data_IF_732279061392
#
_entry.id   IF_732279061392
#
_cell.length_a   1.000
_cell.length_b   1.000
_cell.length_c   1.000
_cell.angle_alpha   90.00
_cell.angle_beta   90.00
_cell.angle_gamma   90.00
#
_symmetry.space_group_name_H-M   'P 1'
#
loop_
_entity.id
_entity.type
_entity.pdbx_description
1 polymer ?
#
# COMPACT_ATOMS: atom_id res chain seq x y z
N UNK A 1 -1.57 -15.72 -5.43
CA UNK A 1 -1.42 -14.54 -4.72
C UNK A 1 -2.22 -13.39 -5.55
N UNK A 2 -3.42 -12.70 -4.20
CA UNK A 2 -4.09 -11.63 -4.64
C UNK A 2 -3.01 -10.52 -4.89
N UNK A 3 -3.62 -9.18 -5.85
CA UNK A 3 -2.33 -8.25 -6.53
C UNK A 3 -3.76 -7.24 -6.57
N UNK A 4 -3.20 -6.03 -5.71
CA UNK A 4 -3.73 -4.65 -6.32
C UNK A 4 -3.19 -3.62 -7.18
N UNK A 5 -3.47 -3.43 -9.00
CA UNK A 5 -3.21 -2.75 -8.97
C UNK A 5 -4.07 -1.16 -8.58
N UNK A 6 -2.69 -0.41 -8.04
CA UNK A 6 -2.83 1.53 -7.82
C UNK A 6 -1.95 2.23 -8.29
N UNK A 7 -2.38 3.40 -8.15
CA UNK A 7 -1.51 4.51 -8.64
C UNK A 7 -0.36 5.05 -7.27
N UNK A 8 0.61 5.18 -8.03
CA UNK A 8 1.73 5.69 -7.12
C UNK A 8 1.49 7.12 -6.77
N UNK A 9 1.38 7.26 -5.95
CA UNK A 9 1.10 8.47 -4.92
C UNK A 9 2.15 9.07 -3.85
N UNK A 10 2.47 10.05 -3.53
CA UNK A 10 3.03 10.27 -1.88
C UNK A 10 2.29 10.04 -1.15
N UNK A 11 2.88 9.64 0.14
CA UNK A 11 2.00 8.80 1.39
C UNK A 11 1.11 9.64 1.87
N UNK A 12 1.21 11.14 2.38
CA UNK A 12 -0.11 11.88 2.61
C UNK A 12 -0.72 12.28 1.89
N UNK A 13 -0.71 12.34 0.03
CA UNK A 13 -1.74 12.36 -0.76
C UNK A 13 -2.73 11.62 -1.21
N UNK A 14 -4.02 11.70 -1.65
CA UNK A 14 -4.49 10.64 -2.57
C UNK A 14 -5.24 11.86 -3.12
N UNK A 15 -5.41 11.26 -4.96
CA UNK A 15 -5.59 12.27 -5.71
C UNK A 15 -6.56 11.34 -6.30
N UNK A 16 -7.57 12.07 -7.43
CA UNK A 16 -8.38 11.07 -8.49
C UNK A 16 -7.35 10.84 -9.84
N UNK A 17 -7.89 9.95 -10.44
CA UNK A 17 -7.19 9.69 -11.68
C UNK A 17 -6.50 10.43 -12.53
N UNK A 18 -7.29 11.60 -12.80
CA UNK A 18 -7.25 12.71 -13.28
C UNK A 18 -5.95 13.72 -12.71
N UNK A 19 -5.78 13.78 -11.58
CA UNK A 19 -4.93 14.46 -10.61
C UNK A 19 -5.67 15.67 -10.85
N UNK A 20 -6.87 16.32 -10.62
CA UNK A 20 -7.48 17.13 -10.41
C UNK A 20 -7.95 17.68 -8.41
N UNK A 21 -8.32 16.67 -8.26
CA UNK A 21 -8.88 16.98 -6.58
C UNK A 21 -8.38 15.68 -5.60
N UNK A 22 -7.66 16.12 -4.40
CA UNK A 22 -7.61 14.74 -3.56
C UNK A 22 -8.78 14.58 -3.18
N UNK A 23 -9.02 13.33 -2.77
CA UNK A 23 -10.21 12.84 -2.70
C UNK A 23 -10.15 11.56 -1.67
N UNK A 24 -11.11 10.78 -0.49
CA UNK A 24 -10.91 9.79 0.06
C UNK A 24 -11.04 8.93 -0.67
N UNK A 25 -11.27 8.41 -1.93
CA UNK A 25 -11.49 7.53 -2.49
C UNK A 25 -10.03 6.41 -2.84
N UNK A 26 -9.62 5.57 -2.25
CA UNK A 26 -8.31 4.82 -3.00
C UNK A 26 -8.54 3.80 -3.85
N UNK A 27 -8.21 4.93 -5.26
CA UNK A 27 -8.31 3.36 -6.16
C UNK A 27 -7.36 1.95 -5.80
N UNK A 28 -7.50 0.88 -6.21
CA UNK A 28 -7.22 -0.27 -5.82
C UNK A 28 -7.83 -1.51 -6.14
N UNK A 29 -7.70 -1.81 -7.71
CA UNK A 29 -8.26 -2.98 -8.35
C UNK A 29 -7.80 -4.40 -7.93
N UNK A 30 -8.66 -5.29 -7.79
CA UNK A 30 -7.92 -6.87 -8.08
C UNK A 30 -7.88 -7.92 -8.72
N UNK A 31 -7.18 -8.42 -8.99
CA UNK A 31 -6.37 -9.31 -10.00
C UNK A 31 -5.06 -10.39 -9.30
N UNK A 32 -5.07 -11.32 -9.87
CA UNK A 32 -4.43 -12.87 -8.83
C UNK A 32 -3.22 -12.91 -10.03
N UNK A 33 -1.79 -13.41 -9.64
CA UNK A 33 -0.78 -13.57 -10.09
C UNK A 33 -0.23 -14.89 -9.31
N UNK A 34 0.96 -15.80 -9.65
CA UNK A 34 1.80 -16.61 -8.88
C UNK A 34 3.16 -15.94 -7.85
N UNK A 35 3.60 -16.16 -6.92
CA UNK A 35 4.69 -15.58 -6.28
C UNK A 35 5.89 -14.82 -7.28
N UNK A 36 5.91 -16.60 -8.32
CA UNK A 36 7.07 -16.76 -9.12
C UNK A 36 7.17 -14.64 -10.22
N UNK A 37 6.07 -14.66 -10.48
CA UNK A 37 5.78 -13.69 -11.61
C UNK A 37 5.39 -12.42 -10.73
N UNK A 38 5.22 -12.41 -9.70
CA UNK A 38 4.99 -11.07 -8.79
C UNK A 38 6.48 -10.74 -8.29
N UNK A 39 7.60 -11.57 -8.11
CA UNK A 39 9.05 -11.37 -7.75
C UNK A 39 9.61 -10.98 -8.82
N UNK A 40 9.21 -11.47 -10.32
CA UNK A 40 10.21 -11.12 -11.07
C UNK A 40 9.63 -9.47 -11.66
N UNK A 41 8.41 -9.22 -11.37
CA UNK A 41 7.77 -7.65 -11.31
C UNK A 41 8.44 -6.85 -10.45
N UNK A 42 8.46 -7.36 -9.35
CA UNK A 42 9.44 -6.32 -8.14
C UNK A 42 10.66 -6.31 -7.96
N UNK A 43 11.41 -7.27 -8.78
CA UNK A 43 12.34 -7.18 -9.40
C UNK A 43 13.14 -5.96 -10.12
N UNK A 44 12.34 -6.47 -11.42
CA UNK A 44 12.79 -5.42 -12.23
C UNK A 44 12.01 -4.02 -11.84
N UNK A 45 10.85 -3.36 -11.12
CA UNK A 45 10.58 -2.04 -10.91
C UNK A 45 11.57 -1.42 -10.46
N UNK A 46 12.56 -2.36 -9.47
CA UNK A 46 13.38 -1.71 -8.68
C UNK A 46 15.02 -1.65 -9.35
N UNK A 47 15.37 -2.59 -10.37
CA UNK A 47 16.11 -2.23 -11.46
C UNK A 47 15.47 -0.76 -11.97
N UNK A 48 14.27 -0.50 -12.62
CA UNK A 48 14.19 0.42 -13.32
C UNK A 48 14.20 1.88 -12.51
N UNK A 49 13.75 1.44 -10.99
CA UNK A 49 14.19 3.11 -10.19
C UNK A 49 15.57 3.32 -10.23
N UNK A 50 16.42 2.34 -10.07
CA UNK A 50 18.05 2.26 -9.91
C UNK A 50 18.55 2.65 -10.96
N UNK A 51 18.14 2.77 -12.56
CA UNK A 51 18.40 3.10 -13.46
C UNK A 51 17.50 4.66 -13.74
N UNK A 52 16.68 4.82 -13.83
CA UNK A 52 16.06 6.25 -13.06
C UNK A 52 17.11 7.36 -12.50
N UNK A 53 17.09 6.62 -11.41
CA UNK A 53 18.47 7.65 -10.20
C UNK A 53 19.63 8.07 -10.82
N UNK A 54 20.48 6.68 -11.44
CA UNK A 54 21.64 7.09 -11.92
C UNK A 54 21.39 7.80 -12.93
N UNK A 55 20.24 7.70 -14.22
CA UNK A 55 20.05 8.96 -14.82
C UNK A 55 20.06 10.38 -14.65
N UNK A 56 19.16 10.29 -13.37
CA UNK A 56 19.39 11.86 -12.76
C UNK A 56 20.44 12.19 -12.44
N UNK A 57 21.13 11.47 -11.94
CA UNK A 57 22.44 11.72 -10.96
C UNK A 57 23.53 12.21 -11.76
N UNK A 58 23.63 11.58 -13.31
CA UNK A 58 24.52 11.86 -14.46
C UNK A 58 24.19 12.96 -15.03
N UNK A 59 23.00 14.16 -14.71
CA UNK A 59 23.11 15.36 -15.09
C UNK A 59 22.53 15.26 -16.43
N UNK A 60 21.57 13.80 -16.90
CA UNK A 60 21.41 14.25 -18.66
C UNK A 60 19.97 14.63 -18.26
N UNK A 61 20.07 16.01 -17.89
CA UNK A 61 18.66 17.08 -18.40
C UNK A 61 18.26 17.21 -19.65
N UNK A 62 17.46 16.38 -20.03
CA UNK A 62 16.92 16.57 -21.26
C UNK A 62 16.79 18.17 -20.96
N UNK A 63 16.70 19.65 -21.23
CA UNK A 63 16.40 20.41 -20.88
C UNK A 63 14.94 20.76 -20.36
N UNK A 64 14.55 20.87 -19.30
CA UNK A 64 13.60 21.39 -18.87
C UNK A 64 13.40 22.03 -17.40
N UNK A 65 14.59 23.12 -17.74
CA UNK A 65 13.66 24.06 -16.73
C UNK A 65 12.66 24.64 -16.62
N UNK A 66 11.88 24.68 -15.35
CA UNK A 66 11.65 25.57 -14.89
C UNK A 66 11.14 25.71 -13.51
N UNK A 67 11.88 26.10 -12.93
CA UNK A 67 11.58 26.93 -11.50
C UNK A 67 10.93 28.15 -11.82
N UNK A 68 9.57 28.57 -11.41
CA UNK A 68 9.02 29.72 -11.07
C UNK A 68 7.58 29.82 -11.38
N UNK A 69 7.06 29.95 -9.94
CA UNK A 69 5.58 31.17 -9.60
C UNK A 69 4.68 31.40 -11.13
N UNK A 70 3.64 31.15 -10.58
CA UNK A 70 2.61 32.26 -11.45
C UNK A 70 2.44 32.37 -13.02
N UNK A 71 1.20 32.38 -13.53
CA UNK A 71 0.48 33.13 -14.73
C UNK A 71 0.86 31.99 -15.52
N UNK A 72 -0.75 31.47 -16.31
CA UNK A 72 -0.66 31.58 -17.35
C UNK A 72 -1.12 32.78 -18.52
N UNK A 73 -0.73 32.08 -20.04
CA UNK A 73 -1.27 31.14 -20.80
C UNK A 73 -0.49 31.67 -22.14
N UNK A 74 0.10 30.37 -22.85
CA UNK A 74 -0.35 30.08 -24.64
C UNK A 74 0.90 29.37 -25.32
N UNK A 75 0.14 28.50 -25.98
CA UNK A 75 0.08 28.14 -27.13
C UNK A 75 2.41 27.88 -27.90
N UNK A 76 2.40 26.31 -27.97
CA UNK A 76 3.07 25.64 -29.04
C UNK A 76 4.21 24.90 -28.70
N UNK A 77 3.75 23.40 -28.88
CA UNK A 77 5.44 22.67 -29.04
C UNK A 77 4.81 21.64 -28.29
N UNK A 78 5.42 20.35 -29.36
CA UNK A 78 5.05 18.95 -28.95
C UNK A 78 3.96 18.36 -27.91
N UNK A 79 2.88 17.70 -29.32
CA UNK A 79 1.67 16.88 -28.83
C UNK A 79 2.34 15.93 -28.67
N UNK A 80 3.60 15.28 -28.17
CA UNK A 80 3.93 13.56 -27.39
C UNK A 80 4.79 14.03 -26.51
N UNK A 81 5.26 14.50 -25.82
CA UNK A 81 6.03 15.01 -24.36
C UNK A 81 4.73 15.38 -23.34
N UNK A 82 3.49 15.73 -23.84
CA UNK A 82 2.22 16.60 -23.09
C UNK A 82 1.42 15.20 -22.81
N UNK A 83 2.09 13.77 -22.84
CA UNK A 83 0.88 12.62 -22.60
C UNK A 83 1.36 11.41 -21.10
N UNK A 84 2.44 12.09 -20.85
CA UNK A 84 3.36 11.63 -19.69
C UNK A 84 3.17 12.33 -18.22
N UNK A 85 2.99 13.50 -18.16
CA UNK A 85 3.04 14.68 -17.39
C UNK A 85 2.10 14.52 -16.38
N UNK A 86 0.84 13.89 -16.99
CA UNK A 86 -0.38 14.23 -16.73
C UNK A 86 -1.16 12.44 -15.87
N UNK A 87 -0.51 11.46 -15.80
CA UNK A 87 -0.71 10.70 -15.33
C UNK A 87 -0.03 9.77 -14.14
N UNK A 88 -0.79 9.10 -13.23
CA UNK A 88 0.12 8.69 -11.99
C UNK A 88 0.57 7.31 -12.63
N UNK A 89 1.95 7.01 -12.33
CA UNK A 89 2.72 5.80 -12.32
C UNK A 89 1.95 4.66 -11.41
N UNK A 90 1.21 3.51 -12.37
CA UNK A 90 0.74 2.37 -11.74
C UNK A 90 1.69 1.42 -11.63
N UNK A 91 0.98 0.75 -10.53
CA UNK A 91 2.24 -0.23 -9.43
C UNK A 91 0.92 -1.16 -9.25
N UNK A 92 1.54 -2.81 -8.93
CA UNK A 92 0.81 -3.72 -8.14
C UNK A 92 1.37 -3.82 -6.96
N UNK A 93 0.58 -4.47 -6.12
CA UNK A 93 0.91 -4.36 -4.60
C UNK A 93 0.39 -6.30 -4.15
N UNK A 94 1.31 -6.90 -4.26
CA UNK A 94 1.07 -8.32 -4.08
C UNK A 94 0.85 -8.51 -2.39
N UNK A 95 -0.22 -9.21 -1.90
CA UNK A 95 -1.25 -8.72 -0.71
C UNK A 95 -1.84 -10.40 -0.65
N UNK A 96 -1.90 -10.47 1.11
CA UNK A 96 -2.97 -11.59 1.66
C UNK A 96 -2.08 -12.73 1.16
N UNK A 97 -0.81 -12.82 0.70
CA UNK A 97 -0.02 -13.98 0.21
C UNK A 97 -0.63 -15.07 1.60
N UNK A 98 -0.88 -15.96 1.46
CA UNK A 98 -1.44 -17.34 2.55
C UNK A 98 0.60 -18.02 2.93
N UNK A 99 0.35 -17.95 4.21
CA UNK A 99 1.71 -18.92 4.43
C UNK A 99 1.47 -19.77 5.71
N UNK A 100 -0.36 -19.99 5.86
CA UNK A 100 -0.46 -21.20 6.36
C UNK A 100 -0.47 -22.68 6.39
N UNK A 101 0.43 -23.49 5.05
CA UNK A 101 0.60 -24.68 4.91
C UNK A 101 2.38 -24.93 5.61
N UNK A 102 2.27 -25.56 6.92
CA UNK A 102 3.37 -25.39 7.53
C UNK A 102 4.41 -26.95 6.54
N UNK A 103 3.74 -27.69 5.77
CA UNK A 103 5.11 -28.03 4.93
C UNK A 103 6.07 -27.26 3.57
N UNK A 104 4.93 -26.20 3.52
CA UNK A 104 5.85 -25.52 2.40
C UNK A 104 6.58 -24.40 3.01
N UNK A 105 5.80 -23.86 4.30
CA UNK A 105 6.73 -22.38 5.11
C UNK A 105 7.45 -23.23 6.63
N UNK A 106 7.33 -24.46 6.54
CA UNK A 106 7.72 -24.76 7.91
C UNK A 106 9.20 -23.66 8.51
N UNK A 107 10.14 -23.41 7.73
CA UNK A 107 11.29 -22.54 8.21
C UNK A 107 10.61 -21.27 8.57
N UNK A 108 9.84 -20.88 8.25
CA UNK A 108 9.30 -19.32 8.19
C UNK A 108 8.54 -19.62 9.14
N UNK A 109 7.73 -20.44 9.16
CA UNK A 109 6.42 -20.54 10.61
C UNK A 109 7.38 -20.91 11.75
N UNK A 110 8.61 -21.58 11.98
CA UNK A 110 9.45 -21.98 12.76
C UNK A 110 10.04 -20.57 13.62
N UNK A 111 10.55 -19.80 12.38
CA UNK A 111 11.47 -18.51 13.11
C UNK A 111 10.43 -17.35 14.20
N UNK A 112 9.14 -17.36 13.29
CA UNK A 112 8.19 -16.56 14.40
C UNK A 112 7.79 -17.16 15.83
N UNK A 113 8.04 -18.81 15.54
CA UNK A 113 8.14 -19.19 17.38
C UNK A 113 9.44 -18.76 18.21
N UNK A 114 10.41 -17.78 18.22
CA UNK A 114 10.94 -16.76 18.31
C UNK A 114 10.10 -15.93 19.51
N UNK A 115 9.32 -14.96 19.00
CA UNK A 115 8.88 -14.18 19.10
C UNK A 115 7.93 -14.00 20.68
N UNK A 116 8.15 -12.99 21.48
CA UNK A 116 7.02 -13.51 22.59
C UNK A 116 6.25 -13.86 22.34
N UNK A 117 5.79 -14.31 23.87
CA UNK A 117 4.19 -15.28 23.33
C UNK A 117 2.84 -14.55 23.16
N UNK A 118 2.91 -13.03 23.43
CA UNK A 118 1.62 -11.86 23.20
C UNK A 118 2.04 -11.87 21.65
N UNK A 119 3.29 -12.06 20.93
CA UNK A 119 3.04 -11.23 19.38
C UNK A 119 3.13 -13.09 18.80
N UNK A 120 3.17 -13.74 19.61
CA UNK A 120 3.32 -15.22 18.65
C UNK A 120 2.28 -15.88 17.82
N UNK A 121 2.20 -16.16 16.61
CA UNK A 121 0.97 -16.55 15.66
C UNK A 121 -0.37 -17.55 16.89
N UNK A 122 0.32 -18.57 17.33
CA UNK A 122 -0.25 -19.22 18.48
C UNK A 122 0.51 -19.45 20.18
N UNK A 123 -0.52 -19.16 20.76
CA UNK A 123 -0.30 -19.33 22.16
C UNK A 123 -1.36 -19.32 23.29
N UNK A 124 -1.27 -19.54 24.33
CA UNK A 124 -2.36 -19.72 25.12
C UNK A 124 -3.36 -18.90 25.62
N UNK A 125 -2.12 -17.52 25.57
CA UNK A 125 -2.99 -16.09 26.02
C UNK A 125 -3.37 -15.49 24.33
N UNK A 126 -3.75 -16.23 23.33
CA UNK A 126 -3.75 -15.60 22.31
C UNK A 126 -5.31 -16.06 21.98
N UNK A 127 -6.72 -15.03 22.32
CA UNK A 127 -7.78 -15.49 21.87
C UNK A 127 -8.30 -16.00 20.77
N UNK A 128 -7.26 -16.00 19.81
CA UNK A 128 -7.66 -16.58 18.43
C UNK A 128 -6.78 -18.00 18.23
N UNK A 129 -6.36 -18.75 19.16
CA UNK A 129 -5.87 -19.78 19.24
C UNK A 129 -6.86 -20.60 19.53
N UNK A 130 -7.89 -20.21 20.21
CA UNK A 130 -9.21 -20.75 21.05
C UNK A 130 -10.55 -20.87 19.79
N UNK A 131 -9.99 -20.27 18.80
CA UNK A 131 -11.24 -20.44 17.77
C UNK A 131 -11.38 -22.13 17.18
N UNK A 132 -10.55 -22.80 17.36
CA UNK A 132 -10.67 -24.22 16.88
C UNK A 132 -11.02 -24.69 15.57
N UNK A 133 -10.91 -23.72 15.06
CA UNK A 133 -10.31 -23.39 13.20
C UNK A 133 -9.08 -22.43 12.97
N UNK A 134 -8.93 -22.99 11.40
CA UNK A 134 -8.73 -21.91 10.45
C UNK A 134 -8.98 -20.23 10.25
N UNK A 135 -8.06 -19.13 10.55
CA UNK A 135 -9.28 -18.08 10.31
C UNK A 135 -7.50 -17.38 9.26
N UNK A 136 -7.60 -17.38 7.89
CA UNK A 136 -6.87 -17.15 7.01
C UNK A 136 -6.66 -15.31 7.19
N UNK A 137 -5.22 -15.25 7.95
CA UNK A 137 -4.76 -13.76 7.91
C UNK A 137 -4.90 -13.19 9.24
N UNK A 138 -5.92 -14.10 10.23
CA UNK A 138 -5.78 -13.56 11.29
C UNK A 138 -5.12 -14.32 12.34
N UNK A 139 -5.30 -15.69 12.22
CA UNK A 139 -4.47 -17.11 12.92
C UNK A 139 -3.15 -17.61 12.37
N UNK A 140 -3.31 -17.32 11.33
CA UNK A 140 -2.18 -17.77 9.92
C UNK A 140 -1.36 -16.05 9.47
N UNK A 141 -0.23 -17.05 9.22
CA UNK A 141 0.65 -15.56 8.80
C UNK A 141 0.21 -15.16 7.01
N UNK A 142 0.07 -14.43 6.78
CA UNK A 142 -0.51 -13.38 5.73
C UNK A 142 1.63 -12.80 4.77
N UNK A 143 1.76 -12.93 4.35
CA UNK A 143 2.99 -11.81 3.39
C UNK A 143 2.69 -10.93 2.62
N UNK A 144 2.98 -9.90 2.25
CA UNK A 144 2.86 -8.82 2.04
C UNK A 144 4.33 -8.13 1.05
N UNK A 145 4.11 -8.06 -0.38
CA UNK A 145 5.41 -7.68 -1.43
C UNK A 145 5.07 -6.82 -1.79
N UNK A 146 5.84 -5.72 -1.52
CA UNK A 146 5.51 -4.50 -1.95
C UNK A 146 6.81 -3.90 -2.54
N UNK A 147 5.87 -2.55 -3.64
CA UNK A 147 6.90 -1.80 -4.27
C UNK A 147 6.86 -0.17 -3.86
N UNK A 148 7.54 0.33 -4.14
CA UNK A 148 7.48 2.34 -3.40
C UNK A 148 5.94 2.65 -3.76
N UNK A 149 5.29 3.15 -2.97
CA UNK A 149 3.80 3.70 -2.65
C UNK A 149 2.46 2.65 -2.79
N UNK A 150 2.80 1.41 -2.78
CA UNK A 150 2.02 0.45 -2.41
C UNK A 150 1.17 0.28 -1.09
N UNK A 151 -0.41 0.83 -0.96
CA UNK A 151 -0.52 1.35 0.18
C UNK A 151 -2.01 -0.01 0.29
N UNK A 152 -1.77 -0.31 1.99
CA UNK A 152 -2.98 -0.76 2.42
C UNK A 152 -4.14 0.36 3.02
N UNK A 153 -5.32 0.63 2.70
CA UNK A 153 -6.25 1.50 2.57
C UNK A 153 -6.39 1.51 4.00
N UNK A 154 -6.99 2.42 4.82
CA UNK A 154 -7.57 2.94 6.03
C UNK A 154 -8.93 1.46 6.40
N UNK A 155 -8.66 0.89 7.29
CA UNK A 155 -9.52 -0.36 7.80
C UNK A 155 -8.90 -0.18 9.21
N UNK A 156 -10.11 -0.78 10.01
CA UNK A 156 -9.91 -1.55 11.68
C UNK A 156 -9.86 -3.05 11.50
N UNK A 157 -8.67 -3.22 11.94
CA UNK A 157 -8.72 -4.98 12.07
C UNK A 157 -10.17 -5.83 12.24
N UNK A 158 -10.37 -7.38 11.76
CA UNK A 158 -11.42 -7.83 11.82
C UNK A 158 -11.70 -7.68 13.31
N UNK A 159 -12.98 -7.54 13.47
CA UNK A 159 -13.67 -7.71 14.82
C UNK A 159 -12.61 -6.81 15.80
N UNK A 160 -11.63 -5.87 15.69
CA UNK A 160 -11.03 -5.09 16.20
C UNK A 160 -9.76 -5.59 17.23
N UNK A 161 -9.14 -7.17 16.56
CA UNK A 161 -8.15 -8.05 17.06
C UNK A 161 -6.79 -7.22 17.24
N UNK A 162 -6.50 -7.08 18.27
CA UNK A 162 -4.40 -7.12 18.11
C UNK A 162 -4.03 -7.25 16.62
N UNK A 163 -2.94 -6.42 15.74
CA UNK A 163 -2.56 -6.89 14.57
C UNK A 163 -1.23 -6.73 14.82
N UNK A 164 -0.03 -7.61 14.48
CA UNK A 164 1.77 -7.87 14.51
C UNK A 164 2.14 -7.70 13.37
N UNK A 165 2.88 -6.48 12.50
CA UNK A 165 3.31 -6.39 11.56
C UNK A 165 4.97 -6.28 11.86
N UNK A 166 5.83 -7.29 10.95
CA UNK A 166 7.21 -7.01 10.97
C UNK A 166 7.59 -6.59 9.43
N UNK A 167 8.18 -5.87 9.32
CA UNK A 167 8.84 -4.98 8.24
C UNK A 167 9.91 -6.40 8.01
N UNK A 168 9.77 -7.02 6.67
CA UNK A 168 11.04 -7.78 6.80
C UNK A 168 12.56 -6.99 5.49
N UNK A 169 12.28 -5.96 5.25
CA UNK A 169 13.44 -4.92 4.52
C UNK A 169 13.43 -5.18 2.76
N UNK A 170 13.80 -4.58 2.28
CA UNK A 170 14.80 -3.45 3.09
C UNK A 170 14.24 -2.39 2.48
N UNK A 171 13.21 -1.89 1.80
CA UNK A 171 12.89 -0.66 2.02
C UNK A 171 11.73 -0.23 3.53
N UNK A 172 11.58 0.92 3.66
CA UNK A 172 10.22 0.99 4.64
C UNK A 172 9.34 1.54 4.41
N UNK A 173 8.13 1.24 5.43
CA UNK A 173 6.61 1.61 5.95
C UNK A 173 6.27 2.69 6.07
N UNK A 174 5.71 3.45 5.87
CA UNK A 174 5.45 4.68 6.42
C UNK A 174 3.49 3.93 7.12
N UNK A 175 3.87 4.47 8.67
CA UNK A 175 2.22 4.01 8.91
C UNK A 175 1.60 5.01 9.93
N UNK A 176 -0.08 5.34 9.56
CA UNK A 176 -0.85 6.53 9.94
C UNK A 176 -1.83 5.40 10.77
N UNK A 177 -1.73 6.05 11.70
CA UNK A 177 -2.91 5.51 12.99
C UNK A 177 -3.45 6.72 13.83
N UNK A 178 -4.44 6.15 14.07
CA UNK A 178 -5.94 6.99 15.12
C UNK A 178 -6.47 6.23 16.06
N UNK A 179 -6.35 7.05 17.25
CA UNK A 179 -6.95 6.25 18.69
C UNK A 179 -8.17 6.02 18.16
N UNK A 180 -8.77 4.48 18.56
CA UNK A 180 -10.47 4.15 18.41
C UNK A 180 -11.24 4.80 18.58
N UNK A 181 -11.03 5.88 19.67
CA UNK A 181 -12.20 6.29 20.09
C UNK A 181 -12.74 7.40 18.59
N UNK A 182 -11.65 7.66 17.85
CA UNK A 182 -12.31 8.82 16.54
C UNK A 182 -13.03 7.73 15.50
N UNK A 183 -12.91 6.40 16.08
CA UNK A 183 -13.46 5.65 14.85
C UNK A 183 -15.09 5.98 13.98
N UNK A 184 -15.60 6.25 14.93
CA UNK A 184 -17.22 7.03 14.30
C UNK A 184 -16.69 8.70 13.70
N UNK A 185 -15.81 9.27 13.55
CA UNK A 185 -15.65 10.19 13.22
C UNK A 185 -14.98 10.29 11.44
N UNK A 186 -13.60 9.29 11.53
CA UNK A 186 -13.52 8.80 9.97
C UNK A 186 -14.85 7.86 9.40
N UNK A 187 -15.68 7.21 9.86
CA UNK A 187 -16.76 6.74 9.94
C UNK A 187 -17.61 7.76 8.97
N UNK A 188 -17.95 8.98 9.58
CA UNK A 188 -18.85 10.13 9.26
C UNK A 188 -17.99 10.76 7.74
N UNK A 189 -16.85 10.80 7.92
CA UNK A 189 -16.08 11.48 6.92
C UNK A 189 -15.97 10.84 5.56
N UNK A 190 -15.93 9.14 5.87
CA UNK A 190 -16.35 8.06 4.70
C UNK A 190 -17.45 8.20 3.98
N UNK A 191 -18.45 8.03 4.69
CA UNK A 191 -20.36 8.74 4.50
C UNK A 191 -20.36 9.79 3.57
N UNK A 192 -19.78 10.83 4.18
CA UNK A 192 -19.73 12.27 3.02
C UNK A 192 -19.00 11.85 2.19
N UNK A 193 -17.78 11.33 2.08
CA UNK A 193 -17.57 10.90 1.10
C UNK A 193 -17.88 9.75 -0.26
N UNK A 194 -19.26 9.25 0.51
CA UNK A 194 -20.01 8.45 -0.27
C UNK A 194 -19.13 7.17 -0.89
N UNK A 195 -18.41 6.70 0.46
CA UNK A 195 -17.58 5.53 0.86
C UNK A 195 -17.63 4.39 2.00
N UNK A 196 -18.63 3.45 1.72
CA UNK A 196 -18.30 2.42 2.78
C UNK A 196 -17.30 2.19 3.67
N UNK A 197 -17.34 2.79 5.02
CA UNK A 197 -16.33 2.78 6.39
C UNK A 197 -15.90 1.25 5.93
N UNK A 198 -16.32 0.76 5.88
CA UNK A 198 -16.24 -0.76 6.52
C UNK A 198 -15.48 -2.01 5.39
N UNK A 199 -15.85 -1.69 4.62
CA UNK A 199 -15.67 -2.41 3.14
C UNK A 199 -15.48 -1.79 2.28
N UNK A 200 -14.92 -0.43 1.77
CA UNK A 200 -14.78 0.39 0.97
C UNK A 200 -12.98 0.62 0.95
N UNK A 201 -12.89 1.30 0.13
CA UNK A 201 -11.25 2.08 -0.16
C UNK A 201 -10.90 2.68 0.20
N UNK A 202 -10.29 3.50 1.31
CA UNK A 202 -10.33 4.93 1.70
C UNK A 202 -8.87 5.18 1.79
N UNK A 203 -8.28 6.53 1.37
CA UNK A 203 -7.33 7.23 1.87
C UNK A 203 -7.39 8.40 2.59
N UNK A 204 -7.88 8.71 4.03
CA UNK A 204 -7.84 10.07 4.72
C UNK A 204 -7.13 11.01 4.13
N UNK A 205 -7.76 12.29 3.94
CA UNK A 205 -6.82 13.32 3.94
C UNK A 205 -6.54 14.26 4.83
N UNK A 206 -5.19 14.64 5.24
CA UNK A 206 -4.61 14.69 6.63
C UNK A 206 -5.35 16.44 6.89
N UNK A 207 -5.64 17.22 6.23
CA UNK A 207 -6.12 18.17 6.26
C UNK A 207 -8.03 17.95 6.87
N UNK A 208 -8.54 17.30 6.68
CA UNK A 208 -10.15 16.61 7.14
C UNK A 208 -9.60 16.22 8.70
N UNK A 209 -8.49 15.74 9.18
CA UNK A 209 -8.66 14.86 10.35
C UNK A 209 -7.92 15.92 11.20
N UNK A 210 -7.38 17.29 11.33
CA UNK A 210 -6.74 18.51 12.15
C UNK A 210 -7.30 19.36 11.97
#
# INVERSE_FOLDING_TARGET
>A
MEVRTQLMQSSDENWDPERKHMVWRCESHRSHTSIARYAQYQASSFQESLKEEQEKAQGVQRESDSDSNSSLPSKGGSRRARRTAGHFKTIKFGTNVDLSDERKWRPQLQELTKLPAFARVVSAGNMLSHVGHTILGMNTVQLYMKVPGSRTPGHQENNNFCSVNINIGPGDCEWFATPEEYWGVIHALCEKNNINYLHGSWWPLMDDLM
#
